data_IF_409694988492
#
_entry.id   IF_409694988492
#
_cell.length_a   1.000
_cell.length_b   1.000
_cell.length_c   1.000
_cell.angle_alpha   90.00
_cell.angle_beta   90.00
_cell.angle_gamma   90.00
#
_symmetry.space_group_name_H-M   'P 1'
#
loop_
_entity.id
_entity.type
_entity.pdbx_description
1 polymer ?
#
# COMPACT_ATOMS: atom_id res chain seq x y z
N UNK A 1 7.31 10.29 -7.32
CA UNK A 1 8.56 11.24 -6.99
C UNK A 1 9.10 10.17 -5.96
N UNK A 2 10.21 10.53 -6.03
CA UNK A 2 11.63 9.42 -5.33
C UNK A 2 11.74 9.79 -3.80
N UNK A 3 11.32 10.88 -2.98
CA UNK A 3 11.30 11.05 -1.58
C UNK A 3 9.97 11.09 -1.36
N UNK A 4 9.14 10.82 -2.09
CA UNK A 4 7.45 10.80 -1.53
C UNK A 4 7.43 9.62 -1.35
N UNK A 5 5.87 9.80 -0.12
CA UNK A 5 5.29 8.83 0.33
C UNK A 5 3.82 8.04 -0.69
N UNK A 6 4.18 7.00 -1.22
CA UNK A 6 2.65 6.83 -2.18
C UNK A 6 1.89 5.88 -0.67
N UNK A 7 0.39 6.37 -0.99
CA UNK A 7 -0.36 6.05 -0.09
C UNK A 7 -1.43 5.46 -1.08
N UNK A 8 -1.64 4.21 -0.69
CA UNK A 8 -2.43 2.99 -1.44
C UNK A 8 -3.31 2.71 -0.65
N UNK A 9 -4.72 2.90 -1.29
CA UNK A 9 -6.21 2.57 -0.57
C UNK A 9 -7.13 1.21 -1.32
N UNK A 10 -6.99 0.00 -0.58
CA UNK A 10 -7.35 -0.82 -1.35
C UNK A 10 -7.92 -2.10 -0.57
N UNK A 11 -9.14 -2.90 -1.40
CA UNK A 11 -9.84 -3.30 -0.30
C UNK A 11 -9.03 -4.54 0.52
N UNK A 12 -9.01 -4.67 1.89
CA UNK A 12 -8.69 -5.76 2.67
C UNK A 12 -7.95 -7.51 1.73
N UNK A 13 -8.81 -7.61 0.93
CA UNK A 13 -9.16 -8.78 0.27
C UNK A 13 -8.15 -9.29 -0.99
N UNK A 14 -7.75 -7.18 -1.49
CA UNK A 14 -7.44 -7.19 -2.68
C UNK A 14 -5.52 -7.81 -2.34
N UNK A 15 -5.28 -8.21 -3.91
CA UNK A 15 -3.54 -8.40 -4.21
C UNK A 15 -2.89 -7.79 -4.48
N UNK A 16 -1.69 -7.84 -3.94
CA UNK A 16 -0.98 -6.28 -3.60
C UNK A 16 0.13 -6.91 -5.32
N UNK A 17 0.04 -7.60 -6.40
CA UNK A 17 0.87 -8.32 -7.42
C UNK A 17 1.30 -6.83 -8.04
N UNK A 18 0.69 -5.78 -8.32
CA UNK A 18 1.43 -4.05 -8.55
C UNK A 18 2.52 -3.92 -7.86
N UNK A 19 2.53 -3.96 -6.86
CA UNK A 19 4.21 -3.62 -5.67
C UNK A 19 4.71 -4.02 -6.01
N UNK A 20 5.24 -4.99 -6.72
CA UNK A 20 6.88 -5.73 -7.11
C UNK A 20 7.99 -5.06 -7.02
N UNK A 21 7.77 -3.94 -7.63
CA UNK A 21 8.73 -2.39 -7.36
C UNK A 21 8.39 -1.66 -6.87
N UNK A 22 7.76 -1.75 -5.42
CA UNK A 22 8.10 -0.64 -5.05
C UNK A 22 8.41 -1.19 -3.76
N UNK A 23 8.79 -0.29 -2.51
CA UNK A 23 8.98 -0.68 -1.88
C UNK A 23 8.03 -0.16 -0.10
N UNK A 24 7.52 -1.43 0.40
CA UNK A 24 6.40 -0.95 1.27
C UNK A 24 7.22 -0.82 2.61
N UNK A 25 6.24 0.16 3.41
CA UNK A 25 7.53 0.76 4.21
C UNK A 25 6.40 0.33 5.53
N UNK A 26 4.89 0.74 5.41
CA UNK A 26 3.83 0.00 6.54
C UNK A 26 2.29 -0.45 5.72
N UNK A 27 1.73 -1.17 6.31
CA UNK A 27 0.39 -1.52 5.90
C UNK A 27 -0.44 -1.42 7.28
N UNK A 28 -1.50 -0.58 6.84
CA UNK A 28 -2.58 -0.54 8.11
C UNK A 28 -3.98 -1.23 7.90
N UNK A 29 -4.70 -1.57 8.47
CA UNK A 29 -5.95 -2.47 8.22
C UNK A 29 -6.76 -1.47 9.10
N UNK A 30 -7.85 -1.36 8.45
CA UNK A 30 -8.95 -0.56 8.72
C UNK A 30 -10.54 -1.29 8.41
N UNK A 31 -11.52 -2.18 9.39
CA UNK A 31 -12.22 -3.13 8.41
C UNK A 31 -11.90 -3.56 7.47
N UNK A 32 -12.41 -3.06 6.48
CA UNK A 32 -12.66 -3.24 5.44
C UNK A 32 -11.41 -3.33 4.12
N UNK A 33 -11.20 -2.44 5.15
CA UNK A 33 -9.75 -1.48 3.90
C UNK A 33 -8.36 -1.62 4.37
N UNK A 34 -7.88 -1.57 3.90
CA UNK A 34 -6.46 -1.47 3.70
C UNK A 34 -5.54 -0.20 3.31
N UNK A 35 -4.71 0.32 3.83
CA UNK A 35 -3.70 1.42 3.37
C UNK A 35 -2.38 1.13 3.82
N UNK A 36 -1.73 1.25 2.40
CA UNK A 36 -0.54 0.59 2.38
C UNK A 36 0.30 1.83 1.95
N UNK A 37 1.61 2.14 2.67
CA UNK A 37 2.47 3.29 2.60
C UNK A 37 3.50 2.56 1.82
N UNK A 38 4.03 3.25 0.97
CA UNK A 38 4.88 2.79 0.21
C UNK A 38 6.06 3.76 -0.50
N UNK A 39 7.28 3.80 -1.02
CA UNK A 39 7.80 4.29 -1.84
C UNK A 39 8.82 4.15 -2.69
#
# INVERSE_FOLDING_TARGET
EKNGIIIIHRHKKEAEEFLKNINILQTKYYGNSKIIFAN
#
